data_IF_868665897631
#
_entry.id   IF_868665897631
#
_cell.length_a   1.000
_cell.length_b   1.000
_cell.length_c   1.000
_cell.angle_alpha   90.00
_cell.angle_beta   90.00
_cell.angle_gamma   90.00
#
_symmetry.space_group_name_H-M   'P 1'
#
loop_
_entity.id
_entity.type
_entity.pdbx_description
1 polymer ?
#
# COMPACT_ATOMS: atom_id res chain seq x y z
N UNK A 1 -8.70 -1.29 12.43
CA UNK A 1 -7.60 -1.95 13.02
C UNK A 1 -7.09 -2.30 14.26
N UNK A 2 -6.05 -3.30 14.15
CA UNK A 2 -5.95 -3.98 15.94
C UNK A 2 -4.53 -3.79 15.93
N UNK A 3 -4.13 -3.34 17.34
CA UNK A 3 -2.41 -3.43 17.69
C UNK A 3 -2.19 -4.26 18.73
N UNK A 4 -1.59 -4.92 18.69
CA UNK A 4 -0.67 -5.52 19.41
C UNK A 4 0.75 -5.42 19.51
N UNK A 5 1.47 -5.67 20.79
CA UNK A 5 2.78 -5.83 20.92
C UNK A 5 3.14 -6.48 21.79
N UNK A 6 4.41 -7.56 21.03
CA UNK A 6 5.34 -8.60 22.08
C UNK A 6 6.79 -8.49 21.89
N UNK A 7 7.57 -8.01 22.79
CA UNK A 7 8.69 -7.34 22.97
C UNK A 7 8.66 -6.03 22.16
N UNK A 8 9.87 -6.14 21.20
CA UNK A 8 9.61 -4.70 20.56
C UNK A 8 8.95 -4.44 19.73
N UNK A 9 8.44 -5.58 19.36
CA UNK A 9 7.33 -5.80 17.74
C UNK A 9 6.29 -5.01 18.15
N UNK A 10 5.96 -3.97 17.03
CA UNK A 10 4.02 -3.92 17.19
C UNK A 10 3.72 -4.60 15.59
N UNK A 11 2.43 -5.54 16.14
CA UNK A 11 1.74 -6.12 15.35
C UNK A 11 0.14 -5.09 14.88
N UNK A 12 0.21 -4.76 14.08
CA UNK A 12 -0.51 -3.81 13.44
C UNK A 12 -1.74 -4.75 12.44
N UNK A 13 -2.70 -5.41 12.50
CA UNK A 13 -3.58 -5.92 12.11
C UNK A 13 -4.61 -5.02 11.40
N UNK A 14 -4.47 -4.96 9.87
CA UNK A 14 -6.12 -4.54 8.97
C UNK A 14 -7.44 -4.98 9.48
N UNK A 15 -7.92 -4.71 9.61
CA UNK A 15 -9.40 -5.72 10.04
C UNK A 15 -10.72 -4.41 9.70
N UNK A 16 -11.12 -4.30 8.57
CA UNK A 16 -11.67 -3.20 7.83
C UNK A 16 -12.86 -4.29 6.55
N UNK A 17 -13.94 -4.91 7.33
CA UNK A 17 -14.48 -5.54 6.33
C UNK A 17 -15.63 -5.18 6.01
N UNK A 18 -15.94 -4.95 4.17
CA UNK A 18 -16.19 -6.38 3.38
C UNK A 18 -14.23 -7.07 3.45
N UNK A 19 -13.41 -6.10 2.55
CA UNK A 19 -12.69 -6.47 1.69
C UNK A 19 -11.44 -5.65 2.55
N UNK A 20 -11.28 -4.98 3.37
CA UNK A 20 -10.35 -4.08 3.64
C UNK A 20 -10.24 -2.99 2.85
N UNK A 21 -10.96 -2.39 2.64
CA UNK A 21 -10.80 -0.67 1.75
C UNK A 21 -10.20 -0.10 2.22
N UNK A 22 -9.29 0.66 1.63
CA UNK A 22 -8.73 1.89 2.27
C UNK A 22 -9.71 3.06 2.16
N UNK A 23 -10.02 3.43 3.46
CA UNK A 23 -11.66 4.47 3.38
C UNK A 23 -10.77 5.55 3.92
N UNK A 24 -11.78 6.47 4.29
CA UNK A 24 -11.28 7.70 5.01
C UNK A 24 -10.38 7.38 6.17
N UNK A 25 -11.36 6.72 7.04
CA UNK A 25 -11.13 6.19 8.16
C UNK A 25 -10.21 5.44 8.57
N UNK A 26 -9.79 4.47 7.91
CA UNK A 26 -9.18 3.86 7.75
C UNK A 26 -7.56 4.40 7.32
N UNK A 27 -7.66 5.67 6.82
CA UNK A 27 -6.20 5.92 6.18
C UNK A 27 -5.87 6.90 7.47
N UNK A 28 -7.21 8.06 8.20
CA UNK A 28 -6.72 8.64 9.41
C UNK A 28 -5.93 7.71 10.72
N UNK A 29 -6.74 6.34 10.24
CA UNK A 29 -5.80 5.46 11.50
C UNK A 29 -4.78 5.04 11.48
N UNK A 30 -4.41 4.69 10.14
CA UNK A 30 -3.05 4.79 9.84
C UNK A 30 -1.80 5.96 10.02
N UNK A 31 -2.34 7.23 9.40
CA UNK A 31 -1.68 8.18 9.98
C UNK A 31 -1.57 8.51 11.78
N UNK A 32 -2.29 8.31 12.02
CA UNK A 32 -2.41 8.54 13.71
C UNK A 32 -1.78 7.48 14.14
N UNK A 33 -1.53 5.90 13.57
CA UNK A 33 -0.72 5.56 14.36
C UNK A 33 0.71 5.30 13.88
N UNK A 34 0.75 5.49 13.02
CA UNK A 34 2.16 5.98 12.16
C UNK A 34 2.95 7.40 12.88
N UNK A 35 2.40 8.05 13.34
CA UNK A 35 2.85 9.29 14.28
C UNK A 35 2.50 9.00 15.41
N UNK A 36 2.25 8.23 16.00
CA UNK A 36 2.18 7.03 17.64
C UNK A 36 3.19 6.61 17.57
N UNK A 37 3.39 5.41 16.77
CA UNK A 37 4.55 4.86 16.94
C UNK A 37 6.39 4.97 16.48
N UNK A 38 5.99 5.91 15.81
CA UNK A 38 7.43 7.33 15.13
C UNK A 38 8.15 7.60 16.49
N UNK A 39 6.99 8.23 17.65
CA UNK A 39 7.43 8.38 19.01
C UNK A 39 7.85 7.26 20.33
N UNK A 40 7.86 5.96 19.72
CA UNK A 40 7.56 4.94 20.66
C UNK A 40 8.92 4.35 20.64
N UNK A 41 9.91 4.82 21.57
CA UNK A 41 11.17 4.13 21.81
C UNK A 41 11.18 2.85 21.93
N UNK A 42 9.74 1.86 22.41
CA UNK A 42 9.76 0.74 23.08
C UNK A 42 9.51 -0.39 21.69
N UNK A 43 9.25 0.54 20.93
CA UNK A 43 9.38 -0.63 19.30
C UNK A 43 9.99 -0.15 18.30
N UNK A 44 10.88 -1.45 17.85
CA UNK A 44 11.56 -1.47 16.99
C UNK A 44 11.71 -2.32 15.31
N UNK A 45 10.59 -2.63 15.79
CA UNK A 45 9.69 -3.30 14.31
C UNK A 45 8.36 -3.06 14.33
N UNK A 46 7.87 -2.82 13.43
CA UNK A 46 6.18 -2.56 12.69
C UNK A 46 5.75 -3.68 11.64
N UNK A 47 5.15 -5.30 12.49
CA UNK A 47 4.37 -5.87 11.11
C UNK A 47 2.97 -5.46 10.94
N UNK A 48 2.73 -5.18 9.80
CA UNK A 48 1.44 -4.97 9.28
C UNK A 48 1.30 -6.54 8.42
N UNK A 49 -0.08 -6.95 8.81
CA UNK A 49 -1.33 -7.87 8.26
C UNK A 49 -2.57 -7.76 8.23
N UNK A 50 -3.39 -8.41 7.79
CA UNK A 50 -4.86 -8.41 7.76
C UNK A 50 -5.54 -9.39 8.72
N UNK A 51 -6.55 -9.01 9.12
CA UNK A 51 -7.37 -10.34 9.81
C UNK A 51 -8.49 -11.04 7.87
N UNK A 52 -8.30 -10.27 7.13
CA UNK A 52 -9.37 -10.67 5.91
C UNK A 52 -8.08 -11.94 5.11
N UNK A 53 -8.46 -13.46 5.11
CA UNK A 53 -7.23 -14.00 4.03
C UNK A 53 -7.19 -13.64 2.53
N UNK A 54 -8.17 -13.07 2.03
CA UNK A 54 -7.92 -12.93 0.71
C UNK A 54 -7.92 -11.28 0.11
N UNK A 55 -7.83 -10.08 1.13
CA UNK A 55 -7.22 -9.07 1.29
C UNK A 55 -6.79 -8.56 1.84
N UNK A 56 -5.25 -7.61 1.52
CA UNK A 56 -4.57 -6.93 2.44
C UNK A 56 -4.92 -6.06 2.95
N UNK A 57 -5.25 -4.86 2.03
CA UNK A 57 -5.61 -3.44 1.37
C UNK A 57 -6.52 -4.05 0.18
N UNK A 58 -7.78 -3.44 -0.32
CA UNK A 58 -7.99 -4.11 -1.70
C UNK A 58 -8.02 -2.82 -2.17
N UNK A 59 -8.22 -1.72 -2.29
CA UNK A 59 -7.60 -0.98 -2.85
C UNK A 59 -8.37 0.41 -2.41
N UNK A 60 -8.12 2.10 -2.43
CA UNK A 60 -8.66 3.36 -2.03
C UNK A 60 -10.34 2.77 -2.29
N UNK A 61 -11.22 3.67 -1.60
CA UNK A 61 -12.82 3.69 -1.68
C UNK A 61 -12.63 5.12 -2.87
N UNK A 62 -13.39 4.14 -3.40
CA UNK A 62 -13.81 4.74 -4.74
C UNK A 62 -15.14 6.08 -4.60
N UNK A 63 -15.62 5.87 -3.38
CA UNK A 63 -17.10 6.41 -3.13
C UNK A 63 -16.74 7.63 -2.19
N UNK A 64 -15.19 7.44 -2.03
CA UNK A 64 -14.40 9.05 -0.92
C UNK A 64 -14.73 10.36 -1.73
N UNK A 65 -15.84 11.08 -0.72
CA UNK A 65 -15.93 12.42 -1.69
C UNK A 65 -14.57 13.54 -0.73
N UNK A 66 -14.58 14.49 -2.30
CA UNK A 66 -13.71 15.38 -1.97
C UNK A 66 -13.61 16.15 -0.95
N UNK A 67 -14.75 16.43 -0.27
CA UNK A 67 -15.04 17.18 1.26
C UNK A 67 -14.54 15.95 2.24
N UNK A 68 -14.66 14.67 2.30
CA UNK A 68 -14.43 14.04 3.26
C UNK A 68 -12.76 13.83 3.19
N UNK A 69 -12.41 13.40 1.86
CA UNK A 69 -10.45 13.92 2.22
C UNK A 69 -10.08 15.68 2.38
N UNK A 70 -10.59 16.63 2.30
CA UNK A 70 -10.40 17.85 2.98
C UNK A 70 -10.17 17.56 4.04
N UNK A 71 -11.02 17.75 4.96
CA UNK A 71 -10.35 17.65 6.30
C UNK A 71 -9.06 17.18 6.63
N UNK A 72 -8.74 16.30 5.83
CA UNK A 72 -7.23 15.00 6.04
C UNK A 72 -6.19 16.33 5.59
N UNK A 73 -6.45 16.50 4.44
CA UNK A 73 -5.30 17.63 3.73
C UNK A 73 -4.61 18.76 4.51
N UNK A 74 -5.57 19.58 5.28
CA UNK A 74 -5.70 20.39 5.85
C UNK A 74 -4.42 21.13 6.58
N UNK A 75 -3.28 19.70 7.11
CA UNK A 75 -2.48 19.72 7.82
C UNK A 75 -1.61 19.51 6.52
N UNK A 76 -1.41 19.20 5.54
CA UNK A 76 -0.53 18.06 4.40
C UNK A 76 0.34 19.40 3.72
N UNK A 77 1.66 19.14 3.48
CA UNK A 77 2.61 20.30 3.07
C UNK A 77 1.73 20.16 1.65
N UNK A 78 2.64 21.55 1.17
CA UNK A 78 2.18 21.74 -0.24
C UNK A 78 2.02 20.68 -1.38
N UNK A 79 1.54 21.00 -2.21
CA UNK A 79 1.89 19.32 -3.35
C UNK A 79 1.75 18.13 -2.92
N UNK A 80 1.18 17.56 -1.63
CA UNK A 80 1.23 16.42 -1.41
C UNK A 80 -0.17 16.05 -0.83
N UNK A 81 -0.58 14.93 -1.52
CA UNK A 81 -1.87 14.27 -1.27
C UNK A 81 -1.88 13.40 0.03
N UNK A 82 -3.32 12.84 0.54
CA UNK A 82 -3.36 12.40 1.70
C UNK A 82 -2.44 10.92 1.54
N UNK A 83 -2.63 10.47 0.70
CA UNK A 83 -2.24 8.84 -0.09
C UNK A 83 -0.80 8.89 0.29
N UNK A 84 -0.10 9.95 -0.75
CA UNK A 84 1.51 10.55 -0.18
C UNK A 84 1.80 10.66 0.94
N UNK A 85 1.65 11.11 1.63
CA UNK A 85 1.28 11.65 3.37
C UNK A 85 1.56 10.36 4.19
N UNK A 86 0.58 9.46 3.93
CA UNK A 86 0.72 8.21 4.53
C UNK A 86 2.02 7.34 4.01
N UNK A 87 1.94 7.13 2.94
CA UNK A 87 3.39 6.05 2.12
C UNK A 87 4.72 7.17 2.60
N UNK A 88 5.07 8.52 2.36
CA UNK A 88 6.14 9.22 3.13
C UNK A 88 6.16 8.99 4.55
N UNK A 89 5.10 8.70 5.38
CA UNK A 89 4.77 8.61 6.85
C UNK A 89 5.82 7.64 7.44
N UNK A 90 5.51 6.63 6.56
CA UNK A 90 5.38 4.80 6.53
C UNK A 90 7.32 4.67 6.08
N UNK A 91 7.42 4.97 4.69
CA UNK A 91 8.96 5.58 5.05
C UNK A 91 9.64 6.03 5.50
N UNK A 92 9.64 6.74 6.15
CA UNK A 92 10.10 7.85 7.37
C UNK A 92 10.70 7.57 8.54
N UNK A 93 9.33 6.37 8.78
CA UNK A 93 9.46 5.37 9.91
C UNK A 93 10.88 5.27 10.88
N UNK A 94 11.40 5.82 11.92
CA UNK A 94 12.11 5.07 12.19
C UNK A 94 12.17 3.21 12.84
N UNK A 95 11.61 2.99 12.89
CA UNK A 95 11.22 1.98 13.00
C UNK A 95 11.18 0.37 11.56
N UNK A 96 11.60 -0.42 12.07
CA UNK A 96 11.69 -1.26 10.92
C UNK A 96 10.24 -1.32 10.18
N UNK A 97 9.82 -1.50 8.92
CA UNK A 97 8.26 -1.97 8.66
C UNK A 97 8.39 -2.93 7.77
N UNK A 98 7.66 -3.97 8.06
CA UNK A 98 7.78 -5.03 7.18
C UNK A 98 5.93 -5.33 6.90
N UNK A 99 5.64 -5.75 5.98
CA UNK A 99 4.53 -5.92 5.33
C UNK A 99 4.17 -7.50 5.29
N UNK A 100 3.53 -8.36 5.80
CA UNK A 100 2.94 -9.59 5.67
C UNK A 100 1.69 -9.69 4.95
N UNK A 101 2.03 -10.12 3.43
CA UNK A 101 1.11 -9.87 2.31
C UNK A 101 0.61 -11.45 2.68
N UNK A 102 -0.67 -11.70 2.84
CA UNK A 102 -1.52 -13.09 2.68
C UNK A 102 -2.67 -12.83 1.71
N UNK A 103 -3.10 -11.92 1.47
CA UNK A 103 -4.05 -11.66 0.71
C UNK A 103 -3.79 -10.42 -0.98
N UNK A 104 -4.53 -10.02 -1.39
CA UNK A 104 -4.71 -8.79 -2.56
C UNK A 104 -4.41 -7.78 -1.98
N UNK A 105 -3.33 -7.14 -2.87
CA UNK A 105 -2.82 -5.88 -2.50
C UNK A 105 -3.49 -4.76 -4.12
N UNK A 106 -4.35 -4.02 -4.09
CA UNK A 106 -4.67 -2.69 -5.14
C UNK A 106 -4.36 -1.78 -5.32
N UNK A 107 -3.69 -0.81 -6.26
CA UNK A 107 -3.82 0.31 -6.19
C UNK A 107 -3.47 1.08 -4.84
N UNK A 108 -3.66 1.76 -4.38
CA UNK A 108 -3.62 2.84 -2.55
C UNK A 108 -2.93 1.53 -1.92
N UNK A 109 -3.55 -0.02 -1.64
CA UNK A 109 -2.94 -1.11 -0.88
C UNK A 109 -1.48 -1.59 -1.41
N UNK A 110 -1.32 -1.51 -2.88
CA UNK A 110 -0.13 -1.92 -3.14
C UNK A 110 0.82 -0.57 -3.16
N UNK A 111 0.21 0.65 -3.34
CA UNK A 111 1.13 1.75 -2.54
C UNK A 111 1.25 1.84 -1.18
N UNK A 112 1.01 0.98 -0.60
CA UNK A 112 1.47 1.02 1.12
C UNK A 112 2.18 -0.22 0.74
N UNK A 113 2.00 -1.34 0.39
CA UNK A 113 3.25 -2.57 0.32
C UNK A 113 4.34 -2.00 0.10
N UNK A 114 4.60 -0.95 -1.12
CA UNK A 114 5.89 -0.45 -1.91
C UNK A 114 6.55 0.47 -1.35
N UNK A 115 5.66 0.80 -0.14
CA UNK A 115 6.26 2.49 0.66
C UNK A 115 6.79 1.93 2.06
N UNK A 116 6.42 0.42 2.49
CA UNK A 116 7.27 -0.24 3.32
C UNK A 116 8.60 -0.98 3.11
N UNK A 117 9.68 -0.89 4.67
CA UNK A 117 10.89 -1.24 4.14
C UNK A 117 11.19 -2.41 3.35
N UNK A 118 9.94 -3.44 4.06
CA UNK A 118 10.36 -5.09 3.60
C UNK A 118 9.06 -5.51 3.21
N UNK A 119 8.48 -6.19 2.15
CA UNK A 119 7.10 -7.25 2.36
C UNK A 119 7.68 -8.65 1.91
N UNK A 120 6.93 -9.34 2.46
CA UNK A 120 6.75 -10.79 1.97
C UNK A 120 5.72 -11.24 1.88
N UNK A 121 5.61 -11.88 1.17
CA UNK A 121 4.21 -12.57 0.26
C UNK A 121 3.98 -14.02 0.28
N UNK A 122 2.92 -14.27 0.56
CA UNK A 122 2.19 -16.09 0.56
C UNK A 122 2.27 -16.64 -1.40
N UNK A 123 2.73 -17.31 -1.50
CA UNK A 123 2.54 -17.68 -2.40
C UNK A 123 0.68 -19.05 -2.93
N UNK A 124 0.40 -18.37 -3.70
CA UNK A 124 -0.82 -18.50 -4.24
C UNK A 124 -2.41 -17.68 -3.95
N UNK A 125 -2.40 -17.58 -2.69
CA UNK A 125 -3.07 -16.05 -2.20
C UNK A 125 -3.12 -14.96 -2.52
N UNK A 126 -1.52 -14.46 -2.46
CA UNK A 126 -0.84 -12.77 -2.26
C UNK A 126 -1.22 -12.21 -3.46
N UNK A 127 -1.54 -10.88 -4.27
CA UNK A 127 -1.71 -10.89 -5.15
C UNK A 127 -0.99 -9.21 -5.00
N UNK A 128 -0.60 -8.49 -6.23
CA UNK A 128 -0.34 -7.22 -6.12
C UNK A 128 -0.86 -6.75 -7.43
N UNK A 129 -0.96 -5.52 -7.09
CA UNK A 129 -1.70 -4.82 -8.87
C UNK A 129 -2.27 -3.07 -8.49
N UNK A 130 -1.37 -2.52 -9.58
CA UNK A 130 -1.78 -1.23 -10.04
C UNK A 130 -3.14 -1.01 -11.24
N UNK A 131 -4.26 -0.55 -10.39
CA UNK A 131 -5.56 -0.54 -11.12
C UNK A 131 -6.25 0.18 -11.77
N UNK A 132 -5.16 1.41 -11.51
CA UNK A 132 -5.90 2.95 -11.77
C UNK A 132 -5.99 3.38 -12.94
N UNK A 133 -5.08 2.45 -14.38
CA UNK A 133 -5.75 3.11 -15.54
C UNK A 133 -6.41 2.23 -16.00
N UNK A 134 -7.64 1.43 -15.43
CA UNK A 134 -8.76 1.16 -15.60
C UNK A 134 -10.25 1.56 -15.07
N UNK A 135 -9.35 2.49 -14.33
CA UNK A 135 -10.38 3.90 -13.87
C UNK A 135 -10.24 4.86 -14.90
N UNK A 136 -9.33 4.93 -15.51
CA UNK A 136 -8.63 6.02 -16.07
C UNK A 136 -7.44 7.26 -15.84
N UNK A 137 -7.38 6.75 -14.25
CA UNK A 137 -6.40 7.33 -13.43
C UNK A 137 -4.74 7.11 -13.45
N UNK A 138 -3.85 7.47 -13.16
CA UNK A 138 -2.83 7.04 -12.57
C UNK A 138 -2.69 6.84 -11.40
N UNK A 139 -1.82 5.88 -10.68
CA UNK A 139 -2.01 5.90 -9.08
C UNK A 139 -1.17 7.05 -8.46
N UNK A 140 -1.67 7.53 -7.39
CA UNK A 140 -1.79 8.67 -6.37
C UNK A 140 -1.30 8.57 -5.20
N UNK A 141 -0.54 7.52 -4.50
CA UNK A 141 0.25 7.30 -3.04
C UNK A 141 1.53 7.00 -3.33
N UNK A 142 2.14 7.32 -4.22
CA UNK A 142 3.72 7.28 -4.27
C UNK A 142 4.14 6.48 -5.32
N UNK A 143 3.18 5.45 -5.81
CA UNK A 143 3.59 4.29 -6.45
C UNK A 143 4.24 4.88 -7.90
N UNK A 144 4.14 5.49 -8.55
CA UNK A 144 4.89 6.01 -9.84
C UNK A 144 6.30 6.16 -9.21
N UNK A 145 6.86 6.55 -8.14
CA UNK A 145 7.86 7.02 -7.73
C UNK A 145 8.63 5.74 -7.17
N UNK A 146 7.89 5.37 -6.06
CA UNK A 146 8.45 3.85 -4.76
C UNK A 146 8.71 2.72 -6.03
N UNK A 147 7.33 2.76 -6.55
CA UNK A 147 7.37 1.46 -7.84
C UNK A 147 8.95 1.20 -8.63
N UNK A 148 8.55 2.75 -9.37
CA UNK A 148 9.94 2.71 -10.57
C UNK A 148 11.33 2.41 -9.33
N UNK A 149 11.26 2.70 -8.32
CA UNK A 149 12.84 2.92 -7.82
C UNK A 149 12.96 1.25 -7.64
N UNK A 150 12.15 0.61 -7.24
CA UNK A 150 12.34 -1.08 -6.90
C UNK A 150 12.10 -2.02 -8.32
N UNK A 151 11.50 -1.17 -8.88
CA UNK A 151 11.60 -2.38 -10.49
C UNK A 151 12.10 -1.81 -11.54
N UNK A 152 12.20 -0.81 -11.68
CA UNK A 152 12.65 -0.08 -13.14
C UNK A 152 11.51 0.46 -13.69
N UNK A 153 11.93 1.44 -14.37
CA UNK A 153 10.74 2.21 -15.24
C UNK A 153 10.03 1.00 -16.46
N UNK A 154 11.08 -0.11 -16.72
CA UNK A 154 10.36 -0.49 -18.02
C UNK A 154 8.70 -1.21 -17.03
N UNK A 155 9.57 -1.73 -16.32
CA UNK A 155 8.20 -2.83 -15.13
C UNK A 155 7.30 -1.82 -14.55
N UNK A 156 7.45 -0.81 -14.20
CA UNK A 156 6.81 -0.07 -13.24
C UNK A 156 5.55 0.39 -14.32
N UNK A 157 5.70 0.94 -15.76
CA UNK A 157 5.36 0.99 -16.98
C UNK A 157 4.63 -0.36 -17.26
N UNK A 158 5.13 -1.49 -17.42
CA UNK A 158 3.97 -2.56 -17.49
C UNK A 158 2.97 -2.91 -16.37
N UNK A 159 3.40 -2.33 -15.21
CA UNK A 159 2.74 -3.12 -14.02
C UNK A 159 1.56 -1.57 -14.34
N UNK A 160 1.85 -0.28 -14.55
CA UNK A 160 0.86 0.67 -14.62
C UNK A 160 -0.26 0.67 -15.42
N UNK A 161 0.25 0.45 -16.73
CA UNK A 161 -0.26 0.58 -17.86
C UNK A 161 -1.51 -0.47 -17.84
N UNK A 162 -0.55 -1.75 -17.79
CA UNK A 162 -0.94 -3.67 -17.87
C UNK A 162 -2.25 -3.14 -16.91
N UNK A 163 -2.12 -2.80 -15.61
CA UNK A 163 -3.08 -2.85 -14.69
C UNK A 163 -3.71 -4.16 -14.26
N UNK A 164 -2.52 -5.43 -14.01
CA UNK A 164 -3.19 -6.66 -13.89
C UNK A 164 -3.04 -7.08 -12.29
N UNK A 165 -3.02 -8.04 -11.96
CA UNK A 165 -3.03 -8.53 -10.64
C UNK A 165 -1.62 -9.37 -10.66
N UNK A 166 -0.79 -9.03 -10.36
CA UNK A 166 0.35 -9.61 -10.32
C UNK A 166 0.46 -10.91 -9.43
N UNK A 167 0.72 -12.06 -9.51
CA UNK A 167 1.36 -12.97 -8.44
C UNK A 167 2.63 -12.78 -7.53
N UNK A 168 2.74 -13.66 -6.11
CA UNK A 168 3.54 -13.37 -5.66
C UNK A 168 5.00 -13.71 -5.74
N UNK A 169 4.83 -14.95 -6.60
CA UNK A 169 6.30 -15.19 -7.37
C UNK A 169 6.97 -14.26 -8.61
N UNK A 170 5.76 -13.32 -9.29
CA UNK A 170 6.12 -12.09 -10.12
C UNK A 170 7.18 -10.89 -9.63
N UNK A 171 5.82 -11.08 -8.47
CA UNK A 171 6.36 -9.87 -8.06
C UNK A 171 7.76 -9.41 -7.37
N UNK A 172 8.15 -11.12 -6.30
CA UNK A 172 9.52 -11.41 -6.22
C UNK A 172 10.48 -10.96 -7.68
N UNK A 173 10.13 -11.66 -8.33
CA UNK A 173 10.86 -11.99 -9.59
C UNK A 173 11.16 -10.16 -10.49
N UNK A 174 10.28 -9.55 -10.06
CA UNK A 174 10.33 -8.40 -10.25
C UNK A 174 10.74 -7.57 -9.27
N UNK A 175 10.78 -7.35 -8.49
CA UNK A 175 11.75 -7.02 -6.92
C UNK A 175 10.69 -5.49 -6.18
N UNK A 176 9.65 -6.21 -6.03
CA UNK A 176 8.46 -5.44 -5.76
C UNK A 176 8.17 -5.69 -4.46
N UNK A 177 8.87 -7.18 -4.49
CA UNK A 177 8.45 -7.42 -2.84
C UNK A 177 9.81 -8.12 -2.58
N UNK A 178 10.13 -8.42 -1.06
CA UNK A 178 11.44 -9.38 -0.77
C UNK A 178 11.69 -10.85 -1.14
N UNK A 179 10.41 -11.05 -1.06
CA UNK A 179 10.36 -12.69 -1.12
C UNK A 179 8.93 -12.97 -1.21
N UNK A 180 8.35 -14.23 -2.00
CA UNK A 180 7.47 -14.83 -2.03
C UNK A 180 7.61 -16.38 -1.02
N UNK A 181 6.80 -17.13 -0.66
CA UNK A 181 6.96 -17.93 0.48
C UNK A 181 5.48 -18.48 0.33
N UNK A 182 5.98 -19.94 0.29
CA UNK A 182 4.76 -20.77 0.56
C UNK A 182 4.03 -20.62 1.87
N UNK A 183 2.10 -20.50 1.78
CA UNK A 183 1.63 -19.88 2.91
C UNK A 183 1.93 -20.03 4.57
N UNK A 184 1.97 -21.49 3.85
CA UNK A 184 1.85 -22.34 5.84
C UNK A 184 3.51 -21.31 6.11
N UNK A 185 4.67 -20.88 5.68
CA UNK A 185 5.99 -20.24 5.79
C UNK A 185 5.76 -19.12 6.51
N UNK A 186 5.02 -18.21 5.80
CA UNK A 186 5.48 -16.65 5.90
C UNK A 186 4.92 -16.20 7.44
N UNK A 187 4.23 -16.61 8.39
CA UNK A 187 4.38 -16.76 9.37
C UNK A 187 5.36 -16.39 10.38
N UNK A 188 6.14 -17.78 10.47
CA UNK A 188 7.36 -17.88 11.16
C UNK A 188 8.22 -17.40 10.53
N UNK A 189 8.48 -17.00 9.28
CA UNK A 189 9.67 -16.64 8.57
C UNK A 189 9.39 -14.51 8.62
N UNK A 190 8.38 -14.11 8.79
CA UNK A 190 8.13 -13.02 9.70
C UNK A 190 8.44 -12.72 11.24
N UNK A 191 8.04 -13.63 11.36
CA UNK A 191 8.20 -13.61 13.11
C UNK A 191 9.49 -13.87 13.41
N UNK A 192 10.13 -14.92 12.95
CA UNK A 192 11.99 -14.97 13.28
C UNK A 192 12.32 -13.21 12.57
N UNK A 193 12.38 -13.21 11.52
CA UNK A 193 13.07 -12.06 10.70
C UNK A 193 13.07 -10.96 11.90
N UNK A 194 11.60 -10.31 12.12
CA UNK A 194 11.66 -9.28 12.97
C UNK A 194 12.13 -9.84 14.43
N UNK A 195 11.60 -10.30 15.45
CA UNK A 195 12.46 -10.77 16.07
C UNK A 195 14.02 -10.51 16.33
N UNK A 196 15.00 -10.95 15.38
CA UNK A 196 16.07 -10.91 14.83
C UNK A 196 16.11 -9.23 14.90
N UNK A 197 15.50 -8.57 13.74
CA UNK A 197 15.50 -7.04 13.81
C UNK A 197 15.58 -6.43 15.22
N UNK A 198 14.46 -6.94 16.24
CA UNK A 198 14.20 -6.63 16.97
C UNK A 198 14.98 -6.69 18.22
N UNK A 199 15.61 -7.98 18.16
CA UNK A 199 16.83 -8.27 18.94
C UNK A 199 18.55 -7.42 18.74
N UNK A 200 18.17 -6.64 17.95
CA UNK A 200 19.71 -6.13 17.51
C UNK A 200 19.79 -4.19 18.15
N UNK A 201 21.17 -4.09 18.28
CA UNK A 201 21.21 -2.56 19.37
C UNK A 201 20.27 -1.50 18.64
N UNK A 202 19.98 -0.38 19.56
CA UNK A 202 19.11 0.38 19.04
C UNK A 202 19.80 1.28 17.85
N UNK A 203 21.23 1.87 18.33
CA UNK A 203 21.70 2.70 17.38
C UNK A 203 21.66 1.86 15.84
N UNK A 204 21.98 0.73 15.97
CA UNK A 204 22.50 -0.10 14.75
C UNK A 204 21.46 -0.31 13.63
N UNK A 205 19.70 -0.14 14.10
CA UNK A 205 18.77 -0.25 13.42
C UNK A 205 18.80 1.18 12.90
N UNK A 206 18.90 2.27 13.55
CA UNK A 206 18.91 3.65 13.11
C UNK A 206 19.72 4.24 12.14
N UNK A 207 20.86 3.19 12.18
CA UNK A 207 22.34 3.87 11.40
C UNK A 207 22.18 3.01 10.48
N UNK A 208 21.86 1.84 10.22
CA UNK A 208 21.37 1.63 8.99
C UNK A 208 20.13 1.72 8.28
N UNK A 209 19.16 2.52 8.78
CA UNK A 209 18.03 3.44 8.26
C UNK A 209 18.72 4.79 7.65
N UNK A 210 19.76 4.88 8.38
CA UNK A 210 20.26 6.62 7.91
C UNK A 210 21.06 6.24 6.99
N UNK A 211 21.81 5.14 6.36
CA UNK A 211 23.15 4.49 5.65
C UNK A 211 22.30 3.97 4.19
N UNK A 212 21.31 3.46 4.42
CA UNK A 212 20.13 3.23 3.40
C UNK A 212 18.94 3.99 3.51
N UNK A 213 19.47 5.04 3.63
CA UNK A 213 17.91 6.35 2.96
C UNK A 213 17.72 5.80 2.25
N UNK A 214 15.93 5.85 1.69
CA UNK A 214 14.99 6.11 1.16
C UNK A 214 15.40 7.25 0.22
N UNK A 215 14.93 7.49 -0.95
CA UNK A 215 15.43 8.74 -2.35
C UNK A 215 14.48 9.62 -1.60
N UNK A 216 14.59 10.72 -2.33
CA UNK A 216 13.94 12.11 -1.74
C UNK A 216 12.88 11.89 -3.16
N UNK A 217 12.12 11.81 -3.30
CA UNK A 217 10.59 11.67 -4.30
C UNK A 217 9.86 13.29 -4.39
N UNK A 218 10.08 14.44 -3.89
CA UNK A 218 9.09 15.14 -3.48
C UNK A 218 8.96 15.63 -4.87
N UNK A 219 9.98 16.05 -5.90
CA UNK A 219 9.62 16.26 -7.19
C UNK A 219 8.92 15.37 -7.38
N UNK A 220 8.87 14.02 -7.71
CA UNK A 220 8.09 13.29 -8.76
C UNK A 220 7.27 13.09 -8.18
N UNK A 221 6.92 13.36 -6.66
CA UNK A 221 5.26 12.66 -6.03
C UNK A 221 4.73 14.42 -6.62
N UNK A 222 5.08 15.65 -5.93
CA UNK A 222 4.16 16.52 -7.01
C UNK A 222 3.72 16.31 -8.67
N UNK A 223 4.81 16.40 -9.45
CA UNK A 223 4.40 15.56 -10.56
C UNK A 223 3.32 14.70 -11.41
N UNK A 224 3.51 13.65 -9.78
CA UNK A 224 2.60 12.48 -9.31
C UNK A 224 1.40 13.05 -9.44
N UNK A 225 0.90 13.77 -8.58
CA UNK A 225 -0.30 14.66 -8.46
C UNK A 225 -1.13 15.61 -9.06
N UNK A 226 -0.07 16.14 -9.55
CA UNK A 226 -0.74 17.08 -10.70
C UNK A 226 -1.35 16.11 -12.33
N UNK A 227 -0.25 15.10 -12.43
CA UNK A 227 -0.94 14.34 -13.39
C UNK A 227 -2.21 13.50 -13.23
N UNK A 228 -2.13 13.14 -11.98
CA UNK A 228 -3.66 12.69 -11.06
C UNK A 228 -4.79 13.65 -11.31
N UNK A 229 -4.56 14.37 -10.50
CA UNK A 229 -5.73 15.97 -10.19
C UNK A 229 -6.38 16.45 -12.22
N UNK A 230 -5.09 16.07 -13.01
CA UNK A 230 -5.48 16.34 -14.33
C UNK A 230 -6.56 15.23 -14.83
N UNK A 231 -6.94 14.20 -14.28
CA UNK A 231 -7.58 13.19 -14.52
C UNK A 231 -8.56 12.48 -14.01
N UNK A 232 -8.42 12.66 -12.38
CA UNK A 232 -9.27 11.91 -11.80
C UNK A 232 -10.90 12.89 -11.82
N UNK A 233 -10.83 14.56 -12.00
CA UNK A 233 -11.99 15.11 -12.10
C UNK A 233 -12.57 14.95 -13.53
N UNK A 234 -12.06 13.85 -14.65
CA UNK A 234 -12.32 13.85 -16.04
C UNK A 234 -14.11 12.97 -15.65
N UNK A 235 -14.98 13.74 -16.54
CA UNK A 235 -16.02 12.89 -16.84
C UNK A 235 -16.17 11.39 -16.86
N UNK A 236 -15.36 11.07 -17.87
CA UNK A 236 -14.87 9.66 -18.44
C UNK A 236 -14.30 8.74 -16.84
N UNK A 237 -13.63 9.37 -16.60
CA UNK A 237 -13.28 8.77 -14.91
C UNK A 237 -14.50 8.64 -14.09
N UNK A 238 -15.37 9.56 -13.79
CA UNK A 238 -16.49 9.11 -13.31
C UNK A 238 -17.38 8.33 -14.08
N UNK A 239 -17.60 8.14 -15.00
CA UNK A 239 -18.53 7.47 -15.55
C UNK A 239 -17.53 5.81 -15.17
N UNK A 240 -16.34 5.54 -15.27
CA UNK A 240 -15.96 4.15 -15.31
C UNK A 240 -15.66 3.99 -13.57
N UNK A 241 -15.69 4.83 -12.80
CA UNK A 241 -15.68 4.24 -11.50
C UNK A 241 -17.24 4.09 -10.78
N UNK A 242 -17.93 4.57 -11.38
CA UNK A 242 -19.38 4.62 -11.65
C UNK A 242 -20.36 3.00 -11.28
N UNK A 243 -19.52 2.94 -13.31
CA UNK A 243 -19.88 1.76 -13.93
C UNK A 243 -19.37 0.76 -13.17
N UNK A 244 -18.09 0.57 -12.70
CA UNK A 244 -17.42 -0.61 -11.47
C UNK A 244 -18.12 -0.94 -10.52
N UNK A 245 -18.54 0.17 -9.49
CA UNK A 245 -19.42 0.02 -9.05
C UNK A 245 -20.62 -0.55 -8.36
N UNK A 246 -21.30 -0.25 -9.80
CA UNK A 246 -22.75 -0.36 -10.45
C UNK A 246 -22.46 -2.10 -10.83
N UNK A 247 -21.55 -2.76 -11.25
CA UNK A 247 -20.99 -4.21 -11.45
C UNK A 247 -20.24 -4.97 -10.38
N UNK A 248 -20.39 -3.97 -9.25
CA UNK A 248 -19.87 -5.06 -8.13
C UNK A 248 -18.30 -4.61 -7.19
N UNK A 249 -17.48 -3.75 -7.98
CA UNK A 249 -16.57 -2.87 -7.17
C UNK A 249 -16.71 -2.81 -5.81
N UNK A 250 -16.03 -2.95 -5.12
CA UNK A 250 -16.17 -2.80 -3.48
C UNK A 250 -17.06 -3.74 -2.83
N UNK A 251 -17.61 -5.14 -3.44
CA UNK A 251 -18.29 -6.17 -2.86
C UNK A 251 -16.91 -7.02 -2.71
N UNK A 252 -17.20 -7.84 -1.88
CA UNK A 252 -16.44 -9.65 -2.12
C UNK A 252 -16.58 -10.19 -2.91
N UNK A 253 -17.46 -10.36 -3.94
CA UNK A 253 -17.62 -10.79 -4.81
C UNK A 253 -16.81 -10.37 -5.81
N UNK A 254 -17.25 -9.36 -6.17
CA UNK A 254 -16.51 -8.24 -7.32
C UNK A 254 -15.58 -7.74 -7.05
N UNK A 255 -14.40 -8.08 -6.14
CA UNK A 255 -12.73 -7.85 -5.56
C UNK A 255 -12.46 -9.47 -6.01
N UNK A 256 -12.95 -10.33 -6.27
CA UNK A 256 -12.10 -11.60 -6.59
C UNK A 256 -11.76 -11.17 -7.92
N UNK A 257 -11.89 -10.76 -8.69
CA UNK A 257 -11.58 -9.88 -10.03
C UNK A 257 -11.71 -8.99 -10.51
N UNK A 258 -11.01 -8.34 -9.62
CA UNK A 258 -11.51 -6.58 -9.78
C UNK A 258 -11.25 -6.24 -11.48
N UNK A 259 -9.73 -6.49 -12.13
CA UNK A 259 -9.35 -6.06 -12.95
C UNK A 259 -10.10 -7.20 -14.47
N UNK A 260 -10.90 -7.89 -14.50
CA UNK A 260 -12.12 -8.43 -15.55
C UNK A 260 -12.85 -7.58 -15.14
N UNK A 261 -13.56 -7.33 -13.89
CA UNK A 261 -14.65 -6.73 -14.02
C UNK A 261 -14.54 -4.92 -14.71
N UNK A 262 -13.72 -4.13 -14.54
CA UNK A 262 -13.16 -2.74 -15.42
C UNK A 262 -13.03 -3.14 -16.84
N UNK A 263 -12.10 -3.85 -17.00
CA UNK A 263 -12.37 -4.53 -18.43
C UNK A 263 -13.65 -4.72 -19.48
N UNK A 264 -14.68 -5.40 -18.93
CA UNK A 264 -15.26 -5.76 -19.04
C UNK A 264 -16.70 -4.73 -19.44
N UNK A 265 -16.35 -3.31 -18.64
CA UNK A 265 -17.41 -2.34 -18.77
C UNK A 265 -17.22 -1.57 -20.25
N UNK A 266 -18.34 -1.36 -21.04
CA UNK A 266 -18.76 -0.37 -21.96
C UNK A 266 -17.42 0.33 -21.91
N UNK A 267 -16.46 0.63 -23.58
CA UNK A 267 -16.62 1.92 -23.59
C UNK A 267 -17.03 3.26 -23.60
#
# INVERSE_FOLDING_TARGET
MRVSQKDAIAYVTIDNPPINILSVAVMTDLRDLLASLAGDDTVRVIVFDSADPDFFLAHVDMTATAQALAGLMADLPEGVNLFQAVGEQLRQQPQVTIVKLAGKARGGGAEFVVAADMAFAAIGPAGLGQIEALMGIVPAGGATQYLTERVGRNRALEIVLGADLYDAETAERYGWINRALPAHELDAFVDRLAGNIAALPDDVIAAAKQAIAPHNHADGLARENDVWAGLVFRPATAQLMSAGLARGAQTRDGEQDLEALFRGLPG
#
